data_IF_509694681839
#
_entry.id   IF_509694681839
#
_cell.length_a   1.000
_cell.length_b   1.000
_cell.length_c   1.000
_cell.angle_alpha   90.00
_cell.angle_beta   90.00
_cell.angle_gamma   90.00
#
_symmetry.space_group_name_H-M   'P 1'
#
loop_
_entity.id
_entity.type
_entity.pdbx_description
1 polymer ?
#
# COMPACT_ATOMS: atom_id res chain seq x y z
N UNK A 1 -3.77 15.90 -19.98
CA UNK A 1 -2.92 14.44 -19.78
C UNK A 1 -3.34 13.30 -19.11
N UNK A 2 -2.76 12.36 -19.81
CA UNK A 2 -3.70 11.67 -20.18
C UNK A 2 -3.23 10.44 -18.90
N UNK A 3 -4.39 10.35 -17.84
CA UNK A 3 -3.98 9.11 -16.63
C UNK A 3 -3.39 8.08 -17.00
N UNK A 4 -2.64 7.22 -16.58
CA UNK A 4 -2.35 5.90 -16.59
C UNK A 4 -3.38 5.38 -16.43
N UNK A 5 -3.46 4.35 -17.81
CA UNK A 5 -4.82 3.42 -17.57
C UNK A 5 -4.13 2.34 -17.31
N UNK A 6 -4.82 1.19 -16.87
CA UNK A 6 -4.45 -0.50 -16.40
C UNK A 6 -3.61 -0.60 -17.80
N UNK A 7 -3.94 -0.03 -19.03
CA UNK A 7 -2.98 -0.31 -19.81
C UNK A 7 -1.95 0.11 -20.15
N UNK A 8 -1.72 1.13 -19.31
CA UNK A 8 0.15 1.37 -19.20
C UNK A 8 0.98 0.38 -18.22
N UNK A 9 0.02 0.26 -17.27
CA UNK A 9 0.57 -0.95 -16.37
C UNK A 9 0.85 -1.79 -16.64
N UNK A 10 0.02 -2.74 -17.15
CA UNK A 10 -0.15 -3.94 -17.98
C UNK A 10 1.33 -3.78 -19.12
N UNK A 11 1.48 -2.94 -19.65
CA UNK A 11 2.68 -2.70 -20.76
C UNK A 11 4.06 -2.31 -19.69
N UNK A 12 3.69 -2.00 -18.97
CA UNK A 12 5.28 -1.37 -18.02
C UNK A 12 5.66 -3.43 -17.32
N UNK A 13 4.46 -3.83 -17.25
CA UNK A 13 4.73 -5.39 -16.41
C UNK A 13 5.07 -6.24 -17.51
N UNK A 14 4.54 -6.28 -18.34
CA UNK A 14 4.75 -7.39 -19.71
C UNK A 14 5.74 -6.77 -20.60
N UNK A 15 6.11 -5.37 -20.42
CA UNK A 15 7.19 -5.04 -21.12
C UNK A 15 8.82 -5.12 -20.36
N UNK A 16 9.46 -4.36 -20.48
CA UNK A 16 10.98 -3.78 -19.67
C UNK A 16 10.92 -4.20 -18.66
N UNK A 17 11.33 -5.49 -17.57
CA UNK A 17 11.34 -5.62 -16.27
C UNK A 17 12.27 -4.68 -15.71
N UNK A 18 13.63 -4.47 -16.30
CA UNK A 18 14.55 -3.00 -15.98
C UNK A 18 13.71 -1.67 -15.67
N UNK A 19 13.12 -1.00 -16.60
CA UNK A 19 12.12 -0.13 -16.74
C UNK A 19 10.81 -0.52 -15.04
N UNK A 20 10.21 -1.22 -15.32
CA UNK A 20 9.13 -1.82 -14.20
C UNK A 20 10.13 -1.75 -13.13
N UNK A 21 11.38 -2.45 -12.64
CA UNK A 21 12.30 -2.57 -11.32
C UNK A 21 12.61 -0.36 -11.29
N UNK A 22 13.17 0.68 -12.27
CA UNK A 22 13.04 1.30 -11.83
C UNK A 22 12.16 2.52 -11.51
N UNK A 23 10.78 1.64 -12.00
CA UNK A 23 9.64 2.90 -11.45
C UNK A 23 9.19 2.78 -10.29
N UNK A 24 9.32 1.14 -9.64
CA UNK A 24 9.05 0.37 -8.26
C UNK A 24 9.81 0.93 -7.61
N UNK A 25 11.15 1.46 -7.83
CA UNK A 25 12.73 1.80 -7.14
C UNK A 25 12.24 3.66 -7.08
N UNK A 26 11.65 4.69 -8.05
CA UNK A 26 11.62 5.82 -7.96
C UNK A 26 9.92 6.06 -7.25
N UNK A 27 9.09 5.21 -7.17
CA UNK A 27 8.13 5.30 -6.02
C UNK A 27 8.11 4.99 -4.94
N UNK A 28 9.71 4.05 -4.60
CA UNK A 28 10.12 3.89 -3.36
C UNK A 28 9.54 2.67 -2.45
N UNK A 29 8.65 1.78 -3.50
CA UNK A 29 7.95 0.73 -3.26
C UNK A 29 8.89 -0.64 -2.83
N UNK A 30 10.36 -0.16 -3.84
CA UNK A 30 11.23 -1.05 -3.65
C UNK A 30 12.69 -0.45 -3.19
N UNK A 31 13.51 -0.90 -2.79
CA UNK A 31 14.68 0.02 -2.28
C UNK A 31 15.57 -0.46 -3.21
N UNK A 32 16.09 1.07 -3.33
CA UNK A 32 17.75 0.40 -4.57
C UNK A 32 18.67 -0.59 -3.81
N UNK A 33 19.57 -0.91 -5.05
CA UNK A 33 20.88 -1.36 -4.42
C UNK A 33 21.68 -0.93 -3.16
N UNK A 34 21.92 -1.33 -2.49
CA UNK A 34 23.10 -0.80 -1.26
C UNK A 34 21.70 -0.01 -0.02
N UNK A 35 20.97 -0.57 -0.14
CA UNK A 35 19.14 0.19 0.58
C UNK A 35 19.43 -0.65 1.75
N UNK A 36 19.45 -2.44 1.37
CA UNK A 36 18.83 -3.40 1.86
C UNK A 36 19.73 -3.99 2.88
N UNK A 37 19.96 -3.78 3.92
CA UNK A 37 20.88 -4.81 5.05
C UNK A 37 20.74 -6.30 5.02
N UNK A 38 21.18 -7.13 4.89
CA UNK A 38 21.15 -8.65 4.96
C UNK A 38 20.35 -8.96 7.04
N UNK A 39 19.65 -9.63 6.97
CA UNK A 39 19.08 -9.64 8.55
C UNK A 39 20.19 -10.55 9.26
N UNK A 40 21.19 -11.38 8.45
CA UNK A 40 22.07 -11.97 9.22
C UNK A 40 23.62 -11.33 9.34
N UNK A 41 24.09 -10.15 8.85
CA UNK A 41 25.18 -9.65 8.49
C UNK A 41 25.60 -8.22 8.45
N UNK A 42 24.05 -7.66 8.34
CA UNK A 42 24.26 -5.97 7.88
C UNK A 42 24.93 -5.55 6.95
N UNK A 43 25.64 -6.77 5.97
CA UNK A 43 25.80 -6.26 4.65
C UNK A 43 24.80 -5.91 3.56
N UNK A 44 25.17 -4.96 2.22
CA UNK A 44 23.99 -4.41 1.66
C UNK A 44 24.24 -6.19 0.51
N UNK A 45 22.63 -5.99 0.77
CA UNK A 45 21.84 -7.53 -0.30
C UNK A 45 21.84 -6.68 -2.07
N UNK A 46 22.42 -7.56 -2.50
CA UNK A 46 22.19 -7.52 -4.13
C UNK A 46 20.59 -7.62 -4.89
N UNK A 47 20.06 -7.05 -5.62
CA UNK A 47 18.93 -7.69 -6.33
C UNK A 47 19.44 -7.94 -7.59
N UNK A 48 18.70 -9.63 -7.91
CA UNK A 48 18.77 -10.39 -9.23
C UNK A 48 18.03 -10.91 -9.43
N UNK A 49 17.88 -10.63 -11.03
CA UNK A 49 16.84 -11.39 -11.78
C UNK A 49 16.72 -13.14 -11.73
N UNK A 50 15.63 -13.37 -11.04
CA UNK A 50 15.15 -14.91 -11.00
C UNK A 50 13.90 -15.86 -11.72
N UNK A 51 13.88 -16.60 -12.64
CA UNK A 51 12.87 -15.98 -13.92
C UNK A 51 11.47 -17.23 -13.32
N UNK A 52 12.30 -18.06 -12.37
CA UNK A 52 11.64 -18.87 -11.97
C UNK A 52 10.13 -18.76 -10.84
N UNK A 53 10.35 -17.02 -10.93
CA UNK A 53 9.18 -16.71 -9.29
C UNK A 53 8.59 -15.70 -10.45
N UNK A 54 7.18 -15.68 -9.87
CA UNK A 54 6.20 -14.41 -10.51
C UNK A 54 6.48 -13.50 -10.59
N UNK A 55 7.48 -12.77 -9.24
CA UNK A 55 7.82 -11.60 -9.68
C UNK A 55 9.37 -11.16 -10.92
N UNK A 56 10.14 -12.38 -10.64
CA UNK A 56 11.27 -12.29 -11.53
C UNK A 56 12.24 -11.50 -10.67
N UNK A 57 12.65 -11.46 -9.65
CA UNK A 57 13.44 -10.84 -8.72
C UNK A 57 13.80 -11.71 -7.43
N UNK A 58 15.28 -11.29 -6.75
CA UNK A 58 15.41 -11.76 -5.50
C UNK A 58 16.60 -10.97 -4.64
N UNK A 59 16.71 -11.20 -3.64
CA UNK A 59 17.99 -10.03 -2.75
C UNK A 59 18.69 -11.62 -2.27
N UNK A 60 19.86 -11.12 -2.64
CA UNK A 60 21.05 -11.85 -2.55
C UNK A 60 22.18 -11.28 -1.66
N UNK A 61 22.57 -12.36 -1.11
CA UNK A 61 23.83 -11.48 0.31
C UNK A 61 25.20 -11.65 -0.60
N UNK A 62 26.00 -11.03 -0.72
CA UNK A 62 26.78 -11.28 -1.70
C UNK A 62 28.41 -11.35 -0.16
N UNK A 63 27.77 -11.39 1.22
CA UNK A 63 29.07 -10.99 2.16
C UNK A 63 29.76 -12.59 2.37
N UNK A 64 30.18 -12.16 3.56
CA UNK A 64 30.94 -13.65 3.61
C UNK A 64 30.92 -14.00 5.23
N UNK A 65 31.03 -15.15 6.09
CA UNK A 65 30.53 -15.26 7.38
C UNK A 65 32.07 -15.99 7.43
N UNK A 66 32.18 -15.19 9.05
CA UNK A 66 33.59 -15.53 9.52
C UNK A 66 33.34 -16.31 11.01
N UNK A 67 32.89 -17.41 11.50
CA UNK A 67 32.49 -18.07 12.80
C UNK A 67 34.06 -17.60 13.50
N UNK A 68 34.42 -17.73 14.74
CA UNK A 68 35.90 -17.79 15.50
C UNK A 68 36.26 -19.03 15.54
N UNK A 69 38.19 -19.57 15.00
CA UNK A 69 38.68 -20.60 14.73
C UNK A 69 37.89 -20.93 13.59
N UNK A 70 37.14 -20.53 12.61
CA UNK A 70 36.37 -21.19 11.45
C UNK A 70 37.14 -20.45 9.90
N UNK A 71 36.69 -21.39 8.89
CA UNK A 71 36.96 -20.87 7.62
C UNK A 71 36.16 -19.88 7.38
N UNK A 72 36.68 -18.65 6.71
CA UNK A 72 35.63 -17.54 6.53
C UNK A 72 34.41 -18.14 5.02
N UNK A 73 32.86 -18.66 5.19
CA UNK A 73 31.94 -19.26 4.37
C UNK A 73 31.40 -17.74 3.52
N UNK A 74 30.66 -18.34 2.46
CA UNK A 74 30.44 -17.23 1.65
C UNK A 74 28.81 -16.94 2.70
N UNK A 75 28.11 -16.01 2.71
CA UNK A 75 26.72 -15.97 3.05
C UNK A 75 25.96 -16.57 1.99
N UNK A 76 24.70 -17.07 2.23
CA UNK A 76 23.56 -17.88 1.51
C UNK A 76 22.30 -16.99 1.82
N UNK A 77 22.13 -15.79 2.42
CA UNK A 77 21.23 -15.57 3.27
C UNK A 77 20.40 -14.98 1.30
N UNK A 78 19.28 -15.23 1.33
CA UNK A 78 17.85 -15.08 0.28
C UNK A 78 17.20 -14.39 0.68
N UNK A 79 16.58 -13.32 0.27
CA UNK A 79 15.24 -12.42 1.03
C UNK A 79 14.28 -12.39 -0.18
N UNK A 80 12.89 -13.00 0.15
CA UNK A 80 12.45 -12.57 -1.03
C UNK A 80 11.98 -10.90 -1.60
N UNK A 81 11.69 -10.44 -3.26
CA UNK A 81 11.52 -9.21 -3.62
C UNK A 81 10.26 -8.61 -2.59
N UNK A 82 9.65 -9.16 -1.89
CA UNK A 82 8.62 -8.83 -1.31
C UNK A 82 8.64 -8.20 0.24
N UNK A 83 9.44 -8.79 0.85
CA UNK A 83 9.59 -9.19 2.31
C UNK A 83 10.06 -7.34 2.72
N UNK A 84 9.36 -6.82 3.55
CA UNK A 84 9.54 -5.50 4.86
C UNK A 84 8.66 -4.48 3.51
N UNK A 85 8.03 -4.85 2.54
CA UNK A 85 7.14 -3.56 1.50
C UNK A 85 6.13 -3.78 1.16
N UNK A 86 5.84 -2.94 0.54
CA UNK A 86 3.80 -2.94 0.26
C UNK A 86 3.73 -4.03 -0.56
N UNK A 87 4.38 -4.58 -1.26
CA UNK A 87 4.14 -6.18 -1.64
C UNK A 87 3.89 -7.28 -0.68
N UNK A 88 4.46 -7.19 0.23
CA UNK A 88 4.58 -8.12 1.53
C UNK A 88 3.24 -8.32 2.12
N UNK A 89 2.32 -7.88 1.97
CA UNK A 89 1.21 -8.10 2.21
C UNK A 89 0.30 -9.48 1.66
N UNK A 90 0.98 -9.72 0.44
CA UNK A 90 0.20 -10.58 -0.59
C UNK A 90 0.88 -11.83 0.68
N UNK A 91 1.97 -11.74 0.86
CA UNK A 91 2.28 -12.94 1.81
C UNK A 91 1.32 -13.32 3.27
N UNK A 92 0.96 -12.46 3.68
CA UNK A 92 0.80 -12.50 5.15
C UNK A 92 -1.02 -12.92 4.88
N UNK A 93 -2.10 -12.16 4.20
CA UNK A 93 -3.35 -13.15 3.40
C UNK A 93 -3.33 -13.77 2.84
N UNK A 94 -3.73 -14.69 3.01
CA UNK A 94 -4.39 -16.45 2.60
C UNK A 94 -5.25 -16.02 1.92
N UNK A 95 -4.90 -15.14 0.16
CA UNK A 95 -5.56 -14.46 -0.98
C UNK A 95 -4.45 -14.84 -1.77
N UNK A 96 -4.81 -15.47 -3.07
CA UNK A 96 -3.88 -16.46 -4.06
C UNK A 96 -2.83 -14.86 -4.48
N UNK A 97 -1.79 -15.41 -4.40
CA UNK A 97 -0.28 -14.49 -4.66
C UNK A 97 -0.88 -13.70 -5.64
N UNK A 98 -1.41 -11.93 -5.50
CA UNK A 98 -1.45 -11.19 -6.72
C UNK A 98 0.15 -11.16 -7.41
N UNK A 99 0.21 -11.13 -9.14
CA UNK A 99 1.41 -10.35 -9.59
C UNK A 99 1.60 -8.88 -9.23
N UNK A 100 2.83 -8.48 -9.75
CA UNK A 100 3.01 -7.26 -9.32
C UNK A 100 2.02 -6.36 -10.61
N UNK A 101 1.41 -6.62 -11.19
CA UNK A 101 0.44 -6.23 -12.38
C UNK A 101 -0.95 -6.37 -11.74
N UNK A 102 -1.23 -7.43 -11.23
CA UNK A 102 -2.42 -7.41 -10.14
C UNK A 102 -2.61 -6.34 -9.13
N UNK A 103 -1.31 -5.68 -8.96
CA UNK A 103 -0.98 -5.41 -7.11
C UNK A 103 -1.95 -3.62 -8.19
N UNK A 104 -0.49 -3.36 -8.94
CA UNK A 104 -0.38 -1.96 -9.78
C UNK A 104 -1.55 -1.56 -10.22
N UNK A 105 -2.29 -2.46 -11.40
CA UNK A 105 -3.63 -2.27 -11.61
C UNK A 105 -4.68 -2.47 -10.49
N UNK A 106 -4.77 -2.89 -9.48
CA UNK A 106 -5.74 -2.55 -8.62
C UNK A 106 -5.77 -1.43 -7.98
N UNK A 107 -4.36 -1.23 -7.28
CA UNK A 107 -4.60 -0.02 -7.21
C UNK A 107 -4.63 1.31 -7.94
N UNK A 108 -4.39 1.29 -9.04
CA UNK A 108 -4.58 1.98 -10.23
C UNK A 108 -6.03 2.55 -10.46
N UNK A 109 -6.65 1.34 -10.90
CA UNK A 109 -8.07 1.12 -11.32
C UNK A 109 -8.83 1.83 -9.79
N UNK A 110 -8.31 1.42 -8.32
CA UNK A 110 -8.65 1.64 -7.45
C UNK A 110 -9.20 3.51 -6.92
N UNK A 111 -7.98 3.74 -7.00
CA UNK A 111 -7.78 5.46 -6.85
C UNK A 111 -8.37 6.10 -7.91
N UNK A 112 -8.46 5.49 -9.04
CA UNK A 112 -9.34 6.09 -10.58
C UNK A 112 -10.93 6.14 -10.04
N UNK A 113 -11.29 5.11 -8.68
CA UNK A 113 -12.37 5.25 -7.99
C UNK A 113 -13.85 4.38 -9.10
N UNK A 114 -12.66 3.23 -9.96
CA UNK A 114 -13.83 2.13 -10.69
C UNK A 114 -14.19 1.22 -9.39
N UNK A 115 -15.51 1.00 -9.72
CA UNK A 115 -16.35 -0.22 -8.97
C UNK A 115 -15.47 -1.29 -8.81
N UNK A 116 -15.00 -2.13 -7.37
CA UNK A 116 -14.52 -3.11 -7.29
C UNK A 116 -15.30 -4.26 -7.73
N UNK A 117 -16.41 -4.64 -8.54
CA UNK A 117 -16.85 -5.46 -9.40
C UNK A 117 -16.20 -5.85 -10.63
N UNK A 118 -16.13 -4.33 -11.11
CA UNK A 118 -15.09 -4.25 -12.37
C UNK A 118 -13.83 -4.55 -12.07
N UNK A 119 -12.97 -3.95 -11.19
CA UNK A 119 -11.67 -4.22 -10.62
C UNK A 119 -11.44 -6.16 -10.77
N UNK A 120 -12.46 -6.41 -10.20
CA UNK A 120 -12.31 -7.91 -9.87
C UNK A 120 -12.35 -8.78 -10.97
N UNK A 121 -13.22 -8.08 -12.12
CA UNK A 121 -13.51 -8.65 -13.27
C UNK A 121 -12.58 -8.62 -14.52
N UNK A 122 -11.68 -7.31 -14.56
CA UNK A 122 -10.63 -6.85 -15.08
C UNK A 122 -8.93 -7.57 -15.04
N UNK A 123 -8.94 -7.83 -13.66
CA UNK A 123 -7.63 -7.80 -13.02
C UNK A 123 -7.60 -9.65 -13.08
N UNK A 124 -8.48 -10.20 -13.14
CA UNK A 124 -9.24 -11.69 -13.12
C UNK A 124 -8.81 -12.50 -11.29
N UNK A 125 -9.48 -11.66 -10.33
CA UNK A 125 -9.48 -11.79 -9.13
C UNK A 125 -10.82 -11.29 -8.01
N UNK A 126 -10.90 -12.81 -7.10
CA UNK A 126 -11.89 -12.81 -6.67
C UNK A 126 -12.47 -11.67 -6.15
N UNK A 127 -13.40 -11.41 -6.08
CA UNK A 127 -14.50 -10.67 -4.91
C UNK A 127 -13.83 -10.30 -3.95
N UNK A 128 -13.66 -11.35 -2.52
CA UNK A 128 -13.03 -11.39 -1.58
C UNK A 128 -11.68 -10.82 -1.68
N UNK A 129 -10.77 -10.97 -2.72
CA UNK A 129 -9.52 -10.56 -2.45
C UNK A 129 -9.44 -9.21 -2.84
N UNK A 130 -10.63 -8.32 -3.79
CA UNK A 130 -10.94 -7.30 -4.50
C UNK A 130 -11.47 -6.13 -2.88
N UNK A 131 -12.06 -6.72 -1.91
CA UNK A 131 -12.20 -5.78 -0.67
C UNK A 131 -11.42 -6.27 0.14
N UNK A 132 -10.46 -7.22 0.42
CA UNK A 132 -9.25 -7.17 1.09
C UNK A 132 -8.75 -5.80 0.96
N UNK A 133 -7.99 -6.03 -0.47
CA UNK A 133 -7.48 -4.98 -0.88
C UNK A 133 -8.22 -3.31 -1.16
N UNK A 134 -9.04 -3.54 -1.39
CA UNK A 134 -9.83 -2.00 -1.21
C UNK A 134 -9.66 -1.92 0.62
N UNK A 135 -9.90 -2.72 1.46
CA UNK A 135 -9.23 -2.30 2.99
C UNK A 135 -8.08 -1.81 3.11
N UNK A 136 -7.04 -2.60 2.45
CA UNK A 136 -5.61 -2.22 2.42
C UNK A 136 -5.30 -0.61 2.08
N UNK A 137 -5.90 -1.04 0.66
CA UNK A 137 -5.75 0.55 0.15
C UNK A 137 -6.06 2.01 0.88
N UNK A 138 -7.61 1.84 1.87
CA UNK A 138 -7.94 2.60 2.67
C UNK A 138 -6.87 3.03 3.97
N UNK A 139 -6.23 2.15 4.32
CA UNK A 139 -5.54 2.17 5.63
C UNK A 139 -4.28 2.59 5.12
N UNK A 140 -3.54 2.54 3.91
CA UNK A 140 -2.70 3.39 3.60
C UNK A 140 -2.90 4.50 3.02
N UNK A 141 -3.92 5.55 2.51
CA UNK A 141 -4.26 6.13 2.42
C UNK A 141 -4.88 7.11 3.86
N UNK A 142 -5.23 6.37 4.92
CA UNK A 142 -5.49 6.67 6.21
C UNK A 142 -4.19 7.29 6.84
N UNK A 143 -3.40 6.12 7.33
CA UNK A 143 -2.04 6.60 7.92
C UNK A 143 -1.45 7.74 6.83
N UNK A 144 -0.96 8.08 5.19
CA UNK A 144 -0.50 8.93 5.17
C UNK A 144 -1.38 10.13 4.90
N UNK A 145 -2.65 10.43 5.45
CA UNK A 145 -3.38 11.53 5.67
C UNK A 145 -3.20 12.31 6.81
N UNK A 146 -2.88 11.01 8.14
CA UNK A 146 -2.38 11.37 9.60
C UNK A 146 -0.80 12.05 9.53
N UNK A 147 0.12 11.37 8.67
CA UNK A 147 1.11 12.45 8.63
C UNK A 147 0.98 13.74 7.85
N UNK A 148 0.29 13.54 7.05
CA UNK A 148 0.47 15.01 5.94
C UNK A 148 -0.35 16.05 6.95
N UNK A 149 -0.97 16.12 8.16
CA UNK A 149 -1.19 16.67 9.07
C UNK A 149 -2.18 18.24 7.95
N UNK A 150 -2.96 17.61 7.70
CA UNK A 150 -3.64 18.04 6.17
C UNK A 150 -4.81 19.02 6.69
N UNK A 151 -4.74 20.70 6.83
CA UNK A 151 -5.69 21.02 7.38
C UNK A 151 -6.81 20.70 6.66
N UNK A 152 -7.84 20.44 7.35
CA UNK A 152 -9.22 20.58 6.59
C UNK A 152 -10.17 21.64 6.78
N UNK A 153 -9.05 22.23 5.46
CA UNK A 153 -10.45 23.88 5.11
C UNK A 153 -9.52 24.81 4.39
N UNK A 154 -9.93 25.23 3.83
CA UNK A 154 -9.63 26.42 2.22
C UNK A 154 -9.47 27.78 3.41
N UNK A 155 -8.90 28.67 3.22
CA UNK A 155 -8.71 29.58 3.50
C UNK A 155 -9.95 30.55 4.27
N UNK A 156 -9.83 30.91 5.12
CA UNK A 156 -11.02 32.04 5.91
C UNK A 156 -12.01 32.60 5.38
N UNK A 157 -12.89 32.79 5.27
CA UNK A 157 -13.59 34.44 5.00
C UNK A 157 -13.34 35.96 5.61
N UNK A 158 -12.48 36.62 4.82
CA UNK A 158 -11.69 37.75 5.74
C UNK A 158 -12.84 38.67 6.92
N UNK A 159 -14.08 38.38 6.04
CA UNK A 159 -15.11 39.40 7.10
C UNK A 159 -15.61 38.67 8.09
N UNK A 160 -15.97 37.53 8.19
CA UNK A 160 -16.74 36.77 9.00
C UNK A 160 -15.76 35.38 9.82
N UNK A 161 -14.61 35.19 9.73
CA UNK A 161 -13.81 34.21 10.07
C UNK A 161 -14.46 33.03 10.17
N UNK A 162 -15.66 32.75 9.88
CA UNK A 162 -16.26 31.42 9.74
C UNK A 162 -15.61 30.58 8.49
N UNK A 163 -15.05 28.84 8.55
CA UNK A 163 -14.87 27.86 8.61
C UNK A 163 -15.97 27.03 7.77
N UNK A 164 -16.98 27.70 7.36
CA UNK A 164 -18.49 26.89 7.52
C UNK A 164 -18.57 26.03 6.47
N UNK A 165 -18.48 26.98 4.90
CA UNK A 165 -19.25 26.46 4.19
C UNK A 165 -18.40 25.40 3.17
N UNK A 166 -17.41 25.32 3.04
CA UNK A 166 -16.22 24.54 2.23
C UNK A 166 -16.36 23.22 3.66
N UNK A 167 -16.39 23.18 4.65
CA UNK A 167 -16.63 22.17 5.35
C UNK A 167 -17.47 21.28 5.21
N UNK A 168 -18.76 22.10 5.22
CA UNK A 168 -20.26 21.16 5.31
C UNK A 168 -20.03 20.88 3.16
N UNK A 169 -19.30 21.61 2.41
CA UNK A 169 -19.35 20.99 1.26
C UNK A 169 -18.35 19.40 1.13
N UNK A 170 -17.26 19.37 1.81
CA UNK A 170 -16.36 18.43 2.01
C UNK A 170 -17.05 17.20 3.27
N UNK A 171 -18.22 17.80 3.90
CA UNK A 171 -19.00 16.58 4.61
C UNK A 171 -19.62 16.12 3.48
N UNK A 172 -20.35 16.59 2.71
CA UNK A 172 -21.25 16.59 1.92
C UNK A 172 -20.79 15.43 1.20
N UNK A 173 -19.71 15.57 0.32
CA UNK A 173 -18.96 14.59 -0.48
C UNK A 173 -18.17 13.58 0.55
N UNK A 174 -17.59 14.23 1.10
CA UNK A 174 -17.37 12.60 1.96
C UNK A 174 -18.51 11.91 2.61
N UNK A 175 -19.70 12.10 2.88
CA UNK A 175 -21.10 11.18 3.26
C UNK A 175 -21.16 10.39 1.80
N UNK A 176 -21.29 10.96 0.75
CA UNK A 176 -21.70 10.87 -0.39
C UNK A 176 -20.96 9.44 -1.03
N UNK A 177 -19.41 9.57 -0.62
CA UNK A 177 -18.86 8.55 -0.63
C UNK A 177 -18.88 7.42 0.29
N UNK A 178 -19.34 7.75 1.62
CA UNK A 178 -19.20 6.81 3.22
C UNK A 178 -20.41 6.11 2.86
N UNK A 179 -21.58 6.79 1.87
CA UNK A 179 -23.05 6.18 2.20
C UNK A 179 -24.25 6.20 3.10
N UNK A 180 -25.19 6.15 2.78
CA UNK A 180 -26.00 6.31 4.13
C UNK A 180 -26.29 5.12 4.82
N UNK A 181 -25.82 3.83 4.85
CA UNK A 181 -26.70 2.54 5.11
C UNK A 181 -25.45 1.27 5.32
N UNK A 182 -25.82 0.64 6.61
CA UNK A 182 -25.04 -0.47 6.41
C UNK A 182 -23.43 -0.66 6.76
N UNK A 183 -22.46 -0.10 6.89
CA UNK A 183 -21.69 0.13 7.46
C UNK A 183 -21.09 -0.01 8.74
N UNK A 184 -20.01 -0.84 9.24
CA UNK A 184 -19.13 -1.01 10.34
C UNK A 184 -18.57 0.36 10.21
N UNK A 185 -18.82 0.63 11.46
CA UNK A 185 -18.04 2.44 12.14
C UNK A 185 -16.71 2.42 12.21
N UNK A 186 -16.11 1.09 12.26
CA UNK A 186 -14.34 1.22 11.81
C UNK A 186 -14.30 1.61 10.58
N UNK A 187 -15.08 1.54 9.24
CA UNK A 187 -14.31 1.90 7.97
C UNK A 187 -14.92 3.02 8.09
N UNK A 188 -15.28 3.88 8.81
CA UNK A 188 -15.95 5.34 8.57
C UNK A 188 -14.47 6.31 8.40
N UNK A 189 -13.29 6.29 9.19
CA UNK A 189 -12.36 6.62 8.99
C UNK A 189 -11.23 6.58 7.81
N UNK A 190 -11.25 5.15 7.40
CA UNK A 190 -10.83 4.79 6.05
C UNK A 190 -11.33 5.42 4.84
N UNK A 191 -12.66 5.57 4.66
CA UNK A 191 -13.43 5.88 3.62
C UNK A 191 -13.50 7.34 3.79
N UNK A 192 -13.28 8.22 4.64
CA UNK A 192 -13.30 9.38 4.46
C UNK A 192 -11.46 9.95 4.23
N UNK A 193 -10.69 8.98 4.50
CA UNK A 193 -8.94 9.04 4.24
C UNK A 193 -9.05 9.03 2.48
N UNK A 194 -9.73 8.14 1.92
CA UNK A 194 -10.00 8.14 0.51
C UNK A 194 -10.54 9.35 0.09
N UNK A 195 -11.49 9.76 0.88
CA UNK A 195 -12.33 10.94 0.01
C UNK A 195 -11.46 12.05 -0.23
N UNK A 196 -11.12 12.35 1.32
CA UNK A 196 -9.80 13.13 1.16
C UNK A 196 -8.28 12.85 -0.07
N UNK A 197 -8.07 12.22 -0.10
CA UNK A 197 -6.65 11.85 -1.18
C UNK A 197 -7.25 11.81 -2.08
N UNK A 198 -8.45 11.66 -2.61
CA UNK A 198 -8.86 11.77 -3.72
C UNK A 198 -9.48 13.52 -4.08
N UNK A 199 -9.72 14.23 -3.49
CA UNK A 199 -10.29 15.64 -3.65
C UNK A 199 -8.54 16.23 -3.72
N UNK A 200 -7.91 15.87 -2.46
CA UNK A 200 -6.75 16.96 -2.66
C UNK A 200 -5.50 16.44 -4.05
N UNK A 201 -5.56 15.40 -4.38
CA UNK A 201 -4.84 15.17 -5.82
C UNK A 201 -5.19 16.07 -6.56
N UNK A 202 -6.36 15.48 -7.09
CA UNK A 202 -7.10 16.36 -7.73
C UNK A 202 -6.78 17.86 -8.14
N UNK A 203 -6.74 18.78 -6.96
CA UNK A 203 -6.76 19.73 -6.91
C UNK A 203 -5.46 20.31 -7.20
N UNK A 204 -4.59 19.31 -6.80
CA UNK A 204 -2.85 19.15 -7.19
C UNK A 204 -2.61 19.02 -8.45
N UNK A 205 -3.56 18.53 -8.84
CA UNK A 205 -3.32 18.35 -10.39
C UNK A 205 -1.98 17.22 -10.90
N UNK A 206 -1.91 16.09 -9.49
CA UNK A 206 -1.60 15.12 -9.48
C UNK A 206 -1.75 13.95 -9.72
N UNK A 207 -0.84 12.69 -10.05
CA UNK A 207 -0.94 11.36 -10.90
C UNK A 207 -1.50 11.17 -9.54
N UNK A 208 -2.90 10.25 -9.17
CA UNK A 208 -3.03 9.60 -7.97
C UNK A 208 -2.46 8.23 -7.73
N UNK A 209 -2.32 7.42 -9.04
CA UNK A 209 -1.75 6.53 -8.49
C UNK A 209 -0.41 6.29 -8.24
N UNK A 210 1.05 7.33 -9.07
CA UNK A 210 1.85 7.71 -8.64
C UNK A 210 2.30 8.17 -7.21
N UNK A 211 1.44 8.90 -6.65
CA UNK A 211 1.15 9.57 -5.68
C UNK A 211 1.31 8.53 -4.29
N UNK A 212 -0.27 7.32 -4.58
CA UNK A 212 -0.59 6.43 -3.45
C UNK A 212 1.05 5.51 -3.64
N UNK A 213 1.14 5.39 -4.76
CA UNK A 213 2.85 4.84 -4.54
C UNK A 213 3.80 5.05 -3.85
N UNK A 214 4.14 6.24 -3.99
CA UNK A 214 4.81 7.37 -2.84
C UNK A 214 4.46 7.29 -1.76
N UNK A 215 3.08 7.36 -1.32
CA UNK A 215 2.78 7.16 0.21
C UNK A 215 2.92 5.65 1.15
N UNK A 216 2.60 4.82 0.14
CA UNK A 216 3.00 2.91 0.07
C UNK A 216 4.39 3.26 0.31
N UNK A 217 5.45 3.53 -0.08
CA UNK A 217 6.87 3.54 -0.31
C UNK A 217 7.28 3.75 0.82
N UNK A 218 7.02 4.84 1.69
CA UNK A 218 7.28 5.62 2.78
C UNK A 218 6.46 4.93 3.84
N UNK A 219 5.26 4.22 3.75
CA UNK A 219 4.58 3.49 5.10
C UNK A 219 5.21 2.09 4.88
N UNK A 220 6.03 1.05 4.30
CA UNK A 220 6.18 0.25 4.05
C UNK A 220 7.52 0.16 3.29
N UNK A 221 8.37 0.46 4.10
CA UNK A 221 10.15 0.62 4.12
C UNK A 221 10.72 -0.64 5.28
N UNK A 222 11.30 -1.40 4.36
CA UNK A 222 12.30 -2.44 4.63
C UNK A 222 13.26 -2.28 6.29
N UNK A 223 13.26 -0.67 6.25
CA UNK A 223 14.44 0.03 6.84
C UNK A 223 13.91 0.83 8.28
N UNK A 224 12.86 0.81 7.99
CA UNK A 224 12.02 1.51 8.94
C UNK A 224 11.30 0.08 10.28
N UNK A 225 11.29 0.31 11.48
CA UNK A 225 10.57 -0.42 12.58
C UNK A 225 8.98 -0.40 12.07
N UNK A 226 8.34 -1.31 11.87
CA UNK A 226 6.64 -1.27 12.12
C UNK A 226 6.52 -1.29 13.18
N UNK A 227 5.68 -0.64 13.50
CA UNK A 227 4.65 -1.29 15.11
C UNK A 227 4.05 -2.13 15.05
N UNK A 228 3.97 -3.15 16.03
CA UNK A 228 3.19 -4.29 15.80
C UNK A 228 1.95 -4.05 15.62
N UNK A 229 0.95 -4.59 14.51
CA UNK A 229 -0.34 -5.27 14.16
C UNK A 229 -1.18 -5.21 14.99
N UNK A 230 -1.54 -4.32 16.12
CA UNK A 230 -2.70 -4.95 17.08
C UNK A 230 -4.15 -4.88 15.89
N UNK A 231 -3.93 -5.16 15.02
CA UNK A 231 -5.23 -6.51 14.21
C UNK A 231 -5.14 -7.58 14.98
N UNK A 232 -4.62 -8.11 15.50
CA UNK A 232 -4.97 -9.50 16.33
C UNK A 232 -5.73 -9.48 17.24
N UNK A 233 -5.74 -8.07 17.92
CA UNK A 233 -6.84 -8.28 19.63
C UNK A 233 -8.06 -7.73 18.57
N UNK A 234 -8.88 -6.93 18.16
CA UNK A 234 -9.91 -6.94 17.66
C UNK A 234 -10.87 -7.93 17.37
N UNK A 235 -10.18 -9.05 17.35
CA UNK A 235 -11.34 -10.31 16.53
C UNK A 235 -11.75 -10.92 18.32
N UNK A 236 -10.36 -11.10 19.18
CA UNK A 236 -10.27 -11.67 20.53
C UNK A 236 -11.44 -10.69 21.58
N UNK A 237 -11.69 -8.88 20.89
CA UNK A 237 -12.31 -8.13 21.93
C UNK A 237 -13.47 -8.89 21.49
N UNK A 238 -14.61 -8.88 20.47
CA UNK A 238 -15.28 -9.67 19.81
C UNK A 238 -16.18 -10.99 20.08
N UNK A 239 -15.34 -12.08 20.41
CA UNK A 239 -15.93 -13.11 20.99
C UNK A 239 -15.95 -12.86 22.90
N UNK A 240 -15.38 -12.23 23.24
CA UNK A 240 -15.48 -12.12 24.87
C UNK A 240 -16.45 -11.50 24.88
N UNK A 241 -17.12 -10.55 24.51
CA UNK A 241 -18.37 -10.08 24.75
C UNK A 241 -19.36 -10.50 24.40
N UNK A 242 -19.57 -11.79 23.12
CA UNK A 242 -20.53 -13.00 23.15
C UNK A 242 -20.77 -13.71 24.43
N UNK A 243 -19.61 -14.48 24.75
CA UNK A 243 -19.69 -15.24 25.97
C UNK A 243 -20.11 -14.71 27.07
N UNK A 244 -19.67 -13.66 27.69
CA UNK A 244 -20.56 -12.69 28.27
C UNK A 244 -21.66 -12.57 28.21
N UNK A 245 -22.49 -12.51 27.60
CA UNK A 245 -23.87 -12.33 27.60
C UNK A 245 -24.74 -13.69 27.47
N UNK A 246 -24.20 -14.84 27.49
CA UNK A 246 -24.87 -16.19 27.94
C UNK A 246 -24.38 -16.84 29.10
N UNK A 247 -23.85 -16.52 30.16
CA UNK A 247 -23.77 -16.67 31.55
C UNK A 247 -24.84 -16.23 32.75
#
# INVERSE_FOLDING_TARGET
MVLPTVKNIAKLCDGDKAALLEALQDWGLILREGGYPCPKRGTQLKLRPEDDRVDSWIWICSGYVQARKQKRQRCRTRVSFRTGTFFERTNELRTSHLSLFQILGFVDLWVSGMPLNFISRELEISKRVAVDWASFCREVVLNAMFDLKTKLGGPGDPVTGAHTNSIEGSWRGAKAVTGPAGRKKAHIPGNLAKYMFFKRWQELRLDRTTEFFRLAGQLYNPLTEHPPDDRDNEEQEEEEVEEDQHA
#
